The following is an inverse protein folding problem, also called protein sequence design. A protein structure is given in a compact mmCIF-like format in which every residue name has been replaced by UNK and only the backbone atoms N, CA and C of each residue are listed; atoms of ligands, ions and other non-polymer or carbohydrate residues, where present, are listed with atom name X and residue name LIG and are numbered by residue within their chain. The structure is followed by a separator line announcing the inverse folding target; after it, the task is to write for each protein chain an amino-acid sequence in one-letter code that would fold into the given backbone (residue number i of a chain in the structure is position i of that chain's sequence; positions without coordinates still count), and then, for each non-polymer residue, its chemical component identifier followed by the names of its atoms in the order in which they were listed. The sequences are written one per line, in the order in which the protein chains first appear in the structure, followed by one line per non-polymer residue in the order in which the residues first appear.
data_IF_306261564158
#
_entry.id   IF_306261564158
#
_cell.length_a   1.000
_cell.length_b   1.000
_cell.length_c   1.000
_cell.angle_alpha   90.00
_cell.angle_beta   90.00
_cell.angle_gamma   90.00
#
_symmetry.space_group_name_H-M   'P 1'
#
loop_
_entity.id
_entity.type
_entity.pdbx_description
1 polymer ?
#
# COMPACT_ATOMS: atom_id res chain seq x y z
N UNK A 1 -50.28 116.43 25.83
CA UNK A 1 -50.12 114.99 25.81
C UNK A 1 -48.00 115.08 25.17
N UNK A 2 -47.69 115.98 25.31
CA UNK A 2 -46.21 115.95 25.06
C UNK A 2 -44.92 116.27 25.81
N UNK A 3 -45.57 115.96 27.23
CA UNK A 3 -44.29 116.02 28.03
C UNK A 3 -43.78 114.95 28.58
N UNK A 4 -44.74 113.57 28.50
CA UNK A 4 -44.59 112.56 28.76
C UNK A 4 -43.79 111.62 27.82
N UNK A 5 -43.76 112.18 26.88
CA UNK A 5 -43.29 110.73 25.47
C UNK A 5 -41.88 111.26 25.63
N UNK A 6 -41.39 112.83 25.79
CA UNK A 6 -39.88 112.95 25.60
C UNK A 6 -39.34 112.17 27.20
N UNK A 7 -39.50 112.42 28.50
CA UNK A 7 -39.26 111.61 29.38
C UNK A 7 -39.12 110.33 29.21
N UNK A 8 -40.06 109.20 28.70
CA UNK A 8 -40.17 107.80 28.40
C UNK A 8 -38.62 107.90 27.31
N UNK A 9 -38.45 108.83 26.35
CA UNK A 9 -37.42 109.09 25.08
C UNK A 9 -36.18 109.02 26.29
N UNK A 10 -35.50 110.12 27.02
CA UNK A 10 -34.88 110.42 27.32
C UNK A 10 -34.10 109.34 28.45
N UNK A 11 -35.44 108.64 29.29
CA UNK A 11 -34.59 107.52 30.15
C UNK A 11 -34.60 106.16 29.25
N UNK A 12 -34.98 106.44 28.14
CA UNK A 12 -35.05 105.07 27.53
C UNK A 12 -33.38 105.30 26.39
N UNK A 13 -32.82 106.52 26.05
CA UNK A 13 -31.70 106.79 25.64
C UNK A 13 -30.28 106.72 26.51
N UNK A 14 -31.10 107.40 28.23
CA UNK A 14 -30.22 106.81 29.08
C UNK A 14 -29.65 105.36 29.62
N UNK A 15 -30.31 104.56 29.83
CA UNK A 15 -30.46 103.16 29.82
C UNK A 15 -30.21 102.34 29.02
N UNK A 16 -30.13 102.92 27.70
CA UNK A 16 -29.04 102.15 26.59
C UNK A 16 -27.66 102.15 25.96
N UNK A 17 -26.96 103.56 27.08
CA UNK A 17 -25.85 104.04 27.54
C UNK A 17 -25.59 103.54 28.88
N UNK A 18 -25.80 103.06 29.51
CA UNK A 18 -25.74 102.93 31.22
C UNK A 18 -25.26 100.99 31.35
N UNK A 19 -26.30 100.39 29.99
CA UNK A 19 -26.11 98.77 30.32
C UNK A 19 -25.28 98.09 29.05
N UNK A 20 -23.87 99.33 28.64
CA UNK A 20 -22.50 98.75 28.09
C UNK A 20 -21.91 98.22 29.20
N UNK A 21 -21.75 97.25 30.43
CA UNK A 21 -20.69 96.44 30.55
C UNK A 21 -19.56 96.09 29.27
N UNK A 22 -18.59 97.52 29.46
CA UNK A 22 -17.37 97.27 28.84
C UNK A 22 -16.57 95.87 29.09
N UNK A 23 -17.37 94.74 28.93
CA UNK A 23 -16.14 93.24 28.75
C UNK A 23 -15.74 93.12 27.69
N UNK A 24 -15.35 94.19 27.50
CA UNK A 24 -13.96 93.70 26.10
C UNK A 24 -13.18 93.48 27.72
N UNK A 25 -13.55 92.40 28.18
CA UNK A 25 -12.08 91.74 28.36
C UNK A 25 -11.58 91.09 27.49
N UNK A 26 -10.39 91.29 27.37
CA UNK A 26 -9.38 91.06 26.46
C UNK A 26 -9.29 89.32 26.87
N UNK A 27 -10.79 88.55 26.57
CA UNK A 27 -10.44 87.24 26.19
C UNK A 27 -9.21 87.04 25.52
N UNK A 28 -8.17 86.97 25.93
CA UNK A 28 -6.58 86.10 25.52
C UNK A 28 -7.13 85.34 24.17
N UNK A 29 -6.87 86.11 22.85
CA UNK A 29 -7.50 85.25 21.80
C UNK A 29 -7.22 84.24 21.91
N UNK A 30 -7.83 83.11 21.80
CA UNK A 30 -7.97 81.49 22.18
C UNK A 30 -7.04 81.38 20.55
N UNK A 31 -5.96 80.79 21.11
CA UNK A 31 -4.89 79.88 20.42
C UNK A 31 -5.60 78.92 20.07
N UNK A 32 -4.59 78.48 18.69
CA UNK A 32 -4.45 77.07 18.09
C UNK A 32 -3.21 76.19 19.29
N UNK A 33 -4.20 75.09 19.69
CA UNK A 33 -3.35 74.54 21.16
C UNK A 33 -3.70 72.95 20.82
N UNK A 34 -2.53 72.21 21.47
CA UNK A 34 -2.84 71.00 21.48
C UNK A 34 -3.71 70.51 22.38
N UNK A 35 -4.67 69.69 22.10
CA UNK A 35 -6.03 69.34 23.58
C UNK A 35 -5.80 67.93 24.23
N UNK A 36 -5.19 67.02 23.38
CA UNK A 36 -5.10 65.71 24.00
C UNK A 36 -4.05 64.99 22.67
N UNK A 37 -3.65 63.75 23.68
CA UNK A 37 -2.24 62.83 22.64
C UNK A 37 -3.17 61.31 23.16
N UNK A 38 -3.38 60.94 22.41
CA UNK A 38 -4.18 59.53 22.62
C UNK A 38 -2.45 58.41 21.85
N UNK A 39 -2.98 57.14 22.39
CA UNK A 39 -2.36 56.00 22.15
C UNK A 39 -3.10 54.85 21.92
N UNK A 40 -2.82 53.96 20.87
CA UNK A 40 -3.77 52.77 20.58
C UNK A 40 -3.74 51.91 21.60
N UNK A 41 -2.34 51.91 21.83
CA UNK A 41 -1.57 50.51 23.12
C UNK A 41 -0.39 51.10 23.76
N UNK A 42 -0.38 50.53 25.08
CA UNK A 42 0.90 50.76 26.09
C UNK A 42 1.50 49.52 26.01
N UNK A 43 0.91 48.67 26.06
CA UNK A 43 1.71 47.27 25.82
C UNK A 43 2.08 46.99 24.60
N UNK A 44 3.29 46.27 23.99
CA UNK A 44 3.71 46.25 22.47
C UNK A 44 4.69 45.31 22.73
N UNK A 45 4.44 44.09 21.61
CA UNK A 45 5.66 43.29 21.24
C UNK A 45 6.68 43.78 20.18
N UNK A 46 8.11 43.60 20.76
CA UNK A 46 9.06 44.19 19.95
C UNK A 46 9.11 43.10 18.54
N UNK A 47 9.57 43.99 17.58
CA UNK A 47 9.31 43.40 16.14
C UNK A 47 7.94 43.03 15.62
N UNK A 48 7.01 42.71 16.33
CA UNK A 48 5.88 42.49 15.60
C UNK A 48 4.62 43.32 15.67
N UNK A 49 4.62 44.44 16.83
CA UNK A 49 3.73 46.01 16.97
C UNK A 49 4.34 46.96 16.91
N UNK A 50 3.33 47.78 16.61
CA UNK A 50 3.52 49.66 16.62
C UNK A 50 2.54 50.12 17.30
N UNK A 51 2.91 51.37 17.98
CA UNK A 51 1.91 52.43 18.29
C UNK A 51 1.39 53.27 17.80
N UNK A 52 0.14 53.19 18.04
CA UNK A 52 -0.52 54.45 16.99
C UNK A 52 -0.39 55.45 17.97
N UNK A 53 0.46 56.75 17.61
CA UNK A 53 0.06 58.24 18.31
C UNK A 53 -0.86 58.84 17.10
N UNK A 54 -1.63 59.96 17.73
CA UNK A 54 -2.51 60.68 17.43
C UNK A 54 -2.66 61.70 18.30
N UNK A 55 -2.16 62.93 17.85
CA UNK A 55 -2.18 63.98 18.90
C UNK A 55 -3.23 65.24 17.87
N UNK A 56 -4.01 65.69 19.05
CA UNK A 56 -5.37 66.14 18.53
C UNK A 56 -5.00 68.05 19.19
N UNK A 57 -5.22 68.73 17.50
CA UNK A 57 -5.12 70.43 17.30
C UNK A 57 -5.89 70.92 17.37
N UNK A 58 -6.54 71.68 18.48
CA UNK A 58 -7.88 72.40 18.27
C UNK A 58 -7.46 73.88 17.55
N UNK A 59 -8.16 74.25 16.68
CA UNK A 59 -7.87 75.79 16.39
C UNK A 59 -9.53 76.28 16.11
N UNK A 60 -8.80 77.43 17.11
CA UNK A 60 -10.31 78.55 16.91
C UNK A 60 -10.44 78.82 16.04
N UNK A 61 -12.04 79.26 15.90
CA UNK A 61 -12.65 80.21 15.05
C UNK A 61 -12.12 81.26 14.60
N UNK A 62 -11.56 81.82 13.52
CA UNK A 62 -10.54 83.02 13.26
C UNK A 62 -9.02 83.00 13.15
N UNK A 63 -8.50 81.87 13.70
CA UNK A 63 -7.55 81.73 13.83
C UNK A 63 -6.63 80.51 12.63
N UNK A 64 -5.64 80.63 12.72
CA UNK A 64 -4.67 79.32 11.42
C UNK A 64 -3.37 78.95 12.18
N UNK A 65 -2.99 77.74 11.97
CA UNK A 65 -1.65 76.91 11.92
C UNK A 65 -1.25 77.45 11.18
N UNK A 66 0.18 77.87 11.23
CA UNK A 66 1.13 78.23 10.60
C UNK A 66 1.86 77.25 9.56
N UNK A 67 2.25 76.69 10.88
CA UNK A 67 3.40 75.06 11.32
C UNK A 67 2.70 74.18 11.78
N UNK A 68 3.03 73.50 12.21
CA UNK A 68 2.44 72.10 13.11
C UNK A 68 3.86 70.49 12.56
N UNK A 69 4.69 70.60 13.55
CA UNK A 69 5.57 69.61 13.15
C UNK A 69 5.58 68.71 14.98
N UNK A 70 5.88 67.38 14.84
CA UNK A 70 6.26 66.82 15.93
C UNK A 70 7.03 65.00 15.77
N UNK A 71 7.87 64.38 16.86
CA UNK A 71 8.10 63.35 16.78
C UNK A 71 7.70 62.31 17.83
N UNK A 72 7.59 61.31 17.83
CA UNK A 72 7.56 60.47 18.86
C UNK A 72 8.76 59.88 18.63
N UNK A 73 9.64 59.68 20.29
CA UNK A 73 10.73 59.07 20.31
C UNK A 73 10.59 58.18 21.66
N UNK A 74 10.90 57.25 21.24
CA UNK A 74 10.65 55.56 22.22
C UNK A 74 12.12 55.45 22.52
N UNK A 75 12.28 54.99 23.92
CA UNK A 75 13.27 54.70 24.84
C UNK A 75 12.75 53.38 25.35
N UNK A 76 13.41 52.42 24.95
CA UNK A 76 13.16 50.85 25.37
C UNK A 76 14.81 50.66 25.49
N UNK A 77 15.95 50.81 25.82
CA UNK A 77 17.07 50.27 25.81
C UNK A 77 18.24 50.51 23.74
N UNK A 78 16.74 51.10 23.14
CA UNK A 78 17.20 51.60 22.12
C UNK A 78 16.57 52.83 22.24
N UNK A 79 16.93 53.80 21.28
CA UNK A 79 16.37 55.14 21.34
C UNK A 79 15.38 55.43 19.54
N UNK A 80 14.59 54.97 19.22
CA UNK A 80 13.66 55.12 18.13
C UNK A 80 12.92 56.52 17.80
N UNK A 81 13.45 57.60 16.63
CA UNK A 81 12.39 58.93 16.26
C UNK A 81 11.86 58.49 15.23
N UNK A 82 10.19 58.84 15.42
CA UNK A 82 9.72 58.84 14.52
C UNK A 82 8.85 60.20 14.14
N UNK A 83 8.81 60.76 12.64
CA UNK A 83 8.26 61.81 12.65
C UNK A 83 6.27 61.69 12.44
N UNK A 84 5.98 62.56 13.13
CA UNK A 84 4.23 62.58 13.37
C UNK A 84 3.87 63.37 11.68
N UNK A 85 3.21 62.91 11.11
CA UNK A 85 2.40 63.36 10.25
C UNK A 85 0.95 64.19 10.29
N UNK A 86 1.04 65.57 9.59
CA UNK A 86 0.56 66.32 10.17
C UNK A 86 -1.32 66.07 8.93
N UNK A 87 -2.23 66.21 9.46
CA UNK A 87 -3.51 65.20 8.63
C UNK A 87 -4.27 66.67 9.44
N UNK A 88 -5.02 67.14 8.10
CA UNK A 88 -6.19 67.79 8.07
C UNK A 88 -7.37 66.77 7.84
N UNK A 89 -8.40 66.87 8.59
CA UNK A 89 -9.60 65.78 8.38
C UNK A 89 -10.24 66.40 7.73
N UNK A 90 -11.02 65.30 6.72
CA UNK A 90 -12.01 66.12 5.67
C UNK A 90 -13.73 66.29 6.03
N UNK A 91 -13.63 65.79 7.16
CA UNK A 91 -14.46 66.01 8.55
C UNK A 91 -14.12 66.05 10.08
N UNK A 92 -15.23 66.95 10.42
CA UNK A 92 -14.78 67.71 11.79
C UNK A 92 -14.32 66.24 12.74
N UNK A 93 -13.57 66.22 13.25
CA UNK A 93 -13.43 64.92 14.30
C UNK A 93 -13.72 65.75 15.47
N UNK A 94 -14.37 65.49 16.45
CA UNK A 94 -14.63 65.50 17.64
C UNK A 94 -13.98 65.19 18.98
N UNK A 95 -13.47 65.91 19.87
CA UNK A 95 -12.59 65.26 20.84
C UNK A 95 -13.15 66.09 22.25
N UNK A 96 -13.36 65.27 23.41
CA UNK A 96 -13.90 65.63 24.58
C UNK A 96 -12.58 65.37 25.83
N UNK A 97 -12.46 66.47 26.26
CA UNK A 97 -11.12 66.01 27.33
C UNK A 97 -11.56 67.30 28.41
N UNK A 98 -11.81 67.01 29.80
CA UNK A 98 -12.62 67.33 30.71
C UNK A 98 -13.42 67.76 30.72
N UNK A 99 -14.47 67.18 30.19
CA UNK A 99 -15.89 67.76 29.56
C UNK A 99 -15.88 68.81 28.63
N UNK A 100 -14.70 69.26 28.37
CA UNK A 100 -15.00 70.21 27.17
C UNK A 100 -14.88 69.52 25.95
N UNK A 101 -15.49 69.67 24.82
CA UNK A 101 -15.80 69.12 23.64
C UNK A 101 -15.27 70.04 22.40
N UNK A 102 -14.32 69.74 21.81
CA UNK A 102 -13.16 70.51 20.80
C UNK A 102 -14.10 69.93 19.48
N UNK A 103 -13.49 70.96 18.75
CA UNK A 103 -13.85 70.52 16.73
C UNK A 103 -12.25 70.41 16.65
N UNK A 104 -11.54 69.60 16.40
CA UNK A 104 -10.65 69.65 15.85
C UNK A 104 -10.56 69.25 14.25
N UNK A 105 -9.32 70.87 14.03
CA UNK A 105 -9.38 71.02 12.44
C UNK A 105 -7.69 70.48 12.08
N UNK A 106 -6.82 69.92 12.84
CA UNK A 106 -5.85 69.45 12.69
C UNK A 106 -5.32 68.34 13.39
N UNK A 107 -4.90 67.14 12.66
CA UNK A 107 -4.28 65.91 13.38
C UNK A 107 -2.36 65.80 13.41
N UNK A 108 -2.15 65.44 14.11
CA UNK A 108 -0.28 64.94 14.35
C UNK A 108 -0.91 63.31 14.10
N UNK A 109 -0.38 62.43 13.71
CA UNK A 109 -0.17 61.00 13.32
C UNK A 109 1.00 60.39 13.31
N UNK A 110 0.78 59.34 13.83
CA UNK A 110 2.31 57.73 13.71
C UNK A 110 1.75 56.84 13.71
N UNK A 111 2.57 55.68 13.27
CA UNK A 111 2.85 54.58 13.92
C UNK A 111 4.22 54.50 14.76
N UNK A 112 4.44 54.09 15.47
CA UNK A 112 5.96 53.93 15.88
C UNK A 112 5.95 52.60 15.73
N UNK A 113 6.80 52.32 15.20
CA UNK A 113 7.24 50.73 14.86
C UNK A 113 8.79 50.18 16.67
N UNK A 114 8.16 48.98 16.76
CA UNK A 114 8.82 48.84 18.30
C UNK A 114 9.92 47.79 17.37
N UNK A 115 11.51 48.39 17.36
CA UNK A 115 12.36 47.01 16.93
C UNK A 115 12.61 46.04 17.15
N UNK A 116 12.99 45.16 16.70
CA UNK A 116 13.26 43.62 17.63
C UNK A 116 14.52 43.93 18.26
N UNK A 117 15.25 45.15 18.54
CA UNK A 117 16.44 44.96 18.75
C UNK A 117 16.41 46.06 20.41
N UNK A 118 14.61 46.33 20.73
CA UNK A 118 14.36 46.80 21.67
C UNK A 118 14.34 46.08 23.32
N UNK A 119 14.41 46.33 24.09
CA UNK A 119 15.06 46.11 25.89
C UNK A 119 13.64 45.12 25.70
N UNK A 120 12.66 44.55 26.38
CA UNK A 120 11.99 43.30 27.16
C UNK A 120 11.73 44.68 28.77
N UNK A 121 10.94 44.74 28.91
CA UNK A 121 10.26 45.75 30.11
C UNK A 121 9.79 47.21 29.83
N UNK A 122 10.09 48.27 30.76
CA UNK A 122 9.56 49.35 30.95
C UNK A 122 10.54 50.27 29.77
N UNK A 123 9.80 51.00 28.95
CA UNK A 123 10.18 51.94 28.32
C UNK A 123 9.14 53.62 28.36
N UNK A 124 9.90 54.04 27.62
CA UNK A 124 9.11 55.20 27.97
C UNK A 124 8.71 55.99 26.21
N UNK A 125 7.44 56.49 25.76
CA UNK A 125 7.78 57.15 24.43
C UNK A 125 6.97 58.78 24.76
N UNK A 126 8.32 59.08 24.64
CA UNK A 126 8.25 60.71 24.61
C UNK A 126 7.64 61.67 23.44
N UNK A 127 6.04 62.39 23.19
CA UNK A 127 5.55 63.20 22.13
C UNK A 127 6.36 64.17 22.05
N UNK A 128 7.33 64.89 21.36
CA UNK A 128 7.58 66.43 21.14
C UNK A 128 6.55 66.97 20.17
N UNK A 129 5.78 68.01 20.35
CA UNK A 129 5.38 69.05 18.93
C UNK A 129 5.81 70.77 19.19
N UNK A 130 5.33 70.81 17.85
CA UNK A 130 5.90 72.00 17.55
C UNK A 130 4.28 72.79 17.36
N UNK A 131 4.23 73.93 17.71
CA UNK A 131 3.05 74.44 16.90
C UNK A 131 2.90 75.55 16.99
N UNK A 132 3.10 76.51 15.72
CA UNK A 132 3.27 77.82 15.08
C UNK A 132 2.05 78.53 14.78
N UNK A 133 1.10 79.10 15.44
CA UNK A 133 0.02 79.70 14.93
C UNK A 133 0.51 81.07 14.04
N UNK A 134 -0.56 80.96 13.38
CA UNK A 134 -0.16 82.50 12.43
C UNK A 134 0.06 84.07 13.19
N UNK A 135 0.77 84.67 13.00
CA UNK A 135 0.89 85.56 13.95
C UNK A 135 1.14 85.78 15.00
N UNK A 136 2.26 84.47 15.49
CA UNK A 136 2.20 83.81 17.02
C UNK A 136 3.12 83.48 17.27
N UNK A 137 4.23 83.45 17.99
CA UNK A 137 5.38 82.44 18.65
C UNK A 137 5.24 81.54 18.62
N UNK A 138 6.22 80.27 18.21
CA UNK A 138 5.94 78.85 18.63
C UNK A 138 5.77 78.44 19.93
N UNK A 139 5.13 77.68 20.35
CA UNK A 139 4.69 76.51 21.57
C UNK A 139 4.89 75.36 21.42
N UNK A 140 6.30 74.62 22.32
CA UNK A 140 6.57 73.26 22.37
C UNK A 140 5.82 72.46 23.51
N UNK A 141 5.13 71.54 23.45
CA UNK A 141 3.96 70.28 23.88
C UNK A 141 5.57 69.28 24.11
N UNK A 142 5.70 68.74 25.38
CA UNK A 142 6.12 67.59 25.20
C UNK A 142 5.10 66.89 26.37
N UNK A 143 4.84 65.61 26.10
CA UNK A 143 4.17 64.53 26.69
C UNK A 143 4.88 63.08 26.67
N UNK A 144 4.78 62.34 27.84
CA UNK A 144 5.27 60.85 28.18
C UNK A 144 5.00 60.34 28.74
N UNK A 145 4.72 58.94 28.18
CA UNK A 145 3.89 58.09 27.87
C UNK A 145 5.16 56.87 28.68
N UNK A 146 4.52 56.07 30.08
CA UNK A 146 5.14 54.89 29.88
C UNK A 146 4.91 53.79 29.41
N UNK A 147 5.74 52.90 28.73
CA UNK A 147 5.12 51.97 27.65
C UNK A 147 5.88 50.90 28.35
N UNK A 148 5.17 49.50 27.97
CA UNK A 148 5.66 48.10 28.71
C UNK A 148 5.99 46.98 26.87
N UNK A 149 7.40 47.04 27.00
CA UNK A 149 7.46 46.36 25.71
C UNK A 149 7.65 44.98 26.21
N UNK A 150 6.76 43.84 25.29
CA UNK A 150 7.13 42.54 25.52
C UNK A 150 8.19 41.85 24.92
N UNK A 151 8.53 40.79 24.97
CA UNK A 151 9.22 40.38 24.89
C UNK A 151 8.83 39.39 23.36
N UNK A 152 9.49 39.10 21.98
CA UNK A 152 9.00 38.26 20.69
C UNK A 152 9.44 36.99 21.02
N UNK A 153 10.12 36.33 22.16
CA UNK A 153 10.41 35.00 21.67
C UNK A 153 9.07 33.90 22.20
N UNK A 154 8.17 34.69 23.03
CA UNK A 154 7.21 33.54 23.33
C UNK A 154 6.05 33.59 21.39
N UNK A 155 6.46 34.70 20.69
CA UNK A 155 5.80 34.29 19.41
C UNK A 155 6.38 33.64 18.90
N UNK A 156 7.51 33.60 18.85
CA UNK A 156 8.82 33.15 17.90
C UNK A 156 8.14 31.71 18.30
N UNK A 157 8.49 31.28 19.53
CA UNK A 157 8.18 29.89 19.85
C UNK A 157 6.86 29.49 19.75
N UNK A 158 6.05 30.12 19.66
CA UNK A 158 4.86 29.94 19.47
C UNK A 158 4.55 29.15 17.92
N UNK A 159 5.13 30.81 17.06
CA UNK A 159 5.04 29.94 16.14
C UNK A 159 5.92 28.76 15.20
N UNK A 160 6.75 28.71 15.91
CA UNK A 160 7.93 27.66 15.32
C UNK A 160 7.19 26.57 16.05
N UNK A 161 6.77 26.14 16.94
CA UNK A 161 5.87 24.82 17.17
C UNK A 161 4.47 24.56 16.25
N UNK A 162 3.56 25.89 16.10
CA UNK A 162 3.00 25.56 15.47
C UNK A 162 3.58 25.14 13.90
N UNK A 163 4.44 25.67 13.62
CA UNK A 163 4.86 25.01 12.06
C UNK A 163 5.35 23.51 12.54
N UNK A 164 6.72 23.26 12.84
CA UNK A 164 6.76 22.06 13.14
C UNK A 164 5.89 20.89 13.49
N UNK A 165 5.05 21.41 13.90
CA UNK A 165 3.92 20.07 14.24
C UNK A 165 2.84 20.28 12.85
N UNK A 166 2.94 21.00 12.28
CA UNK A 166 1.90 21.59 10.75
C UNK A 166 2.94 20.38 9.80
N UNK A 167 4.27 20.44 9.47
CA UNK A 167 5.23 20.20 9.01
C UNK A 167 5.50 18.21 9.18
N UNK A 168 5.31 17.86 10.62
CA UNK A 168 5.22 16.52 11.07
C UNK A 168 3.97 16.10 10.36
N UNK A 169 2.52 16.77 10.39
CA UNK A 169 1.24 16.35 9.99
C UNK A 169 1.82 16.06 8.97
N UNK A 170 2.13 17.31 7.39
CA UNK A 170 2.45 17.05 6.28
C UNK A 170 2.85 15.76 5.82
N UNK A 171 4.34 15.70 6.74
CA UNK A 171 4.93 14.15 6.51
C UNK A 171 4.44 13.02 6.44
N UNK A 172 3.73 12.63 7.82
CA UNK A 172 3.06 11.60 7.94
C UNK A 172 2.05 11.40 7.05
N UNK A 173 1.31 12.27 6.55
CA UNK A 173 0.49 12.05 5.29
C UNK A 173 0.96 11.56 4.24
N UNK A 174 2.08 12.15 3.82
CA UNK A 174 2.52 12.00 2.67
C UNK A 174 2.89 10.10 3.04
N UNK A 175 3.83 10.20 3.86
CA UNK A 175 4.34 8.73 4.36
C UNK A 175 3.17 7.49 4.24
N UNK A 176 1.77 8.11 4.88
CA UNK A 176 0.51 6.99 4.65
C UNK A 176 0.44 7.01 3.15
N UNK A 177 -0.03 7.94 2.88
CA UNK A 177 -0.43 7.90 1.37
C UNK A 177 0.29 7.00 0.23
N UNK A 178 1.82 7.44 0.64
CA UNK A 178 2.53 6.65 0.28
C UNK A 178 2.83 5.23 0.30
N UNK A 179 3.04 4.66 1.58
CA UNK A 179 2.89 3.15 2.09
C UNK A 179 1.19 2.25 2.11
N UNK A 180 -0.14 3.40 2.30
CA UNK A 180 -1.18 2.81 2.25
C UNK A 180 -1.58 2.56 0.41
N UNK A 181 -0.61 3.15 -0.22
CA UNK A 181 -1.58 3.33 -1.87
C UNK A 181 -3.18 3.92 -2.01
N UNK A 182 -3.26 4.63 -0.92
CA UNK A 182 -4.69 5.22 -1.24
C UNK A 182 -4.64 6.28 -1.12
N UNK A 183 -5.50 7.17 -1.48
CA UNK A 183 -5.45 8.76 -1.24
C UNK A 183 -6.15 8.86 -0.06
N UNK A 184 -6.20 10.05 1.17
CA UNK A 184 -6.35 10.07 2.41
C UNK A 184 -7.11 11.67 2.36
N UNK A 185 -8.22 11.54 1.17
CA UNK A 185 -9.10 12.93 1.34
C UNK A 185 -9.29 13.65 2.32
N UNK A 186 -10.05 13.28 2.58
CA UNK A 186 -10.69 13.65 4.39
C UNK A 186 -8.96 14.25 5.55
N UNK A 187 -8.37 13.77 5.41
CA UNK A 187 -7.06 13.56 5.93
C UNK A 187 -6.41 14.98 5.07
N UNK A 188 -6.39 15.06 4.11
CA UNK A 188 -5.78 16.55 3.47
C UNK A 188 -6.46 17.37 3.36
N UNK A 189 -7.54 16.88 3.41
CA UNK A 189 -8.55 18.60 3.53
C UNK A 189 -8.50 19.21 4.86
N UNK A 190 -8.33 18.29 5.65
CA UNK A 190 -8.24 18.79 7.16
C UNK A 190 -6.84 19.39 7.14
N UNK A 191 -5.51 19.09 6.99
CA UNK A 191 -4.01 19.68 6.56
C UNK A 191 -4.41 21.06 5.55
N UNK A 192 -4.76 21.00 4.90
CA UNK A 192 -4.88 22.09 3.98
C UNK A 192 -5.71 23.00 4.48
N UNK A 193 -6.84 22.82 6.14
CA UNK A 193 -7.81 23.71 6.51
C UNK A 193 -6.96 24.62 7.52
N UNK A 194 -5.93 23.36 7.89
CA UNK A 194 -5.24 24.01 9.26
C UNK A 194 -3.78 24.51 8.92
N UNK A 195 -3.16 24.55 7.06
CA UNK A 195 -2.53 25.21 6.84
C UNK A 195 -2.85 26.39 6.71
N UNK A 196 -4.29 26.75 5.80
CA UNK A 196 -4.68 28.13 5.97
C UNK A 196 -5.06 28.94 6.75
N UNK A 197 -4.59 28.08 8.24
CA UNK A 197 -5.29 28.79 9.43
C UNK A 197 -3.63 29.13 9.96
N UNK A 198 -2.71 28.33 9.21
CA UNK A 198 -0.95 29.09 9.88
C UNK A 198 -1.13 30.19 8.90
N UNK A 199 -1.40 30.77 7.94
CA UNK A 199 -1.20 31.79 7.15
C UNK A 199 -2.43 32.72 7.07
N UNK A 200 -3.10 32.53 7.65
CA UNK A 200 -3.66 33.32 8.29
C UNK A 200 -2.95 34.08 9.81
N UNK A 201 -2.30 33.27 10.72
CA UNK A 201 -1.95 33.69 11.66
C UNK A 201 -0.64 34.81 11.20
N UNK A 202 0.19 34.20 10.37
CA UNK A 202 1.35 35.37 9.49
C UNK A 202 0.75 36.61 9.28
N UNK A 203 -0.30 36.46 8.64
CA UNK A 203 -1.00 37.62 8.52
C UNK A 203 -1.32 38.34 9.35
N UNK A 204 -2.37 37.53 10.24
CA UNK A 204 -2.40 38.72 11.49
C UNK A 204 -1.19 38.95 12.20
N UNK A 205 -0.10 38.72 12.53
CA UNK A 205 1.08 38.81 13.39
C UNK A 205 1.82 39.91 12.43
N UNK A 206 2.17 39.50 10.93
CA UNK A 206 3.22 40.50 10.18
C UNK A 206 2.70 42.06 9.55
N UNK A 207 1.51 41.57 9.24
CA UNK A 207 0.32 42.61 8.26
C UNK A 207 -0.61 43.99 9.12
N UNK A 208 -1.22 42.75 10.18
CA UNK A 208 -1.62 43.43 11.10
C UNK A 208 -1.05 44.22 12.51
N UNK A 209 -0.11 43.18 12.96
CA UNK A 209 0.43 43.00 14.53
C UNK A 209 -0.54 42.90 15.28
N UNK A 210 -1.50 42.32 14.96
CA UNK A 210 -2.56 41.33 15.99
C UNK A 210 -1.93 40.00 16.48
N UNK A 211 -0.68 40.01 17.38
CA UNK A 211 0.21 39.37 18.19
C UNK A 211 -1.08 38.38 19.00
N UNK A 212 -1.93 38.60 19.67
CA UNK A 212 -3.11 38.09 20.10
C UNK A 212 -3.82 37.27 19.52
N UNK A 213 -4.43 37.59 18.50
CA UNK A 213 -4.97 36.93 17.60
C UNK A 213 -4.29 35.50 16.83
N UNK A 214 -2.74 35.85 16.62
CA UNK A 214 -1.60 35.18 15.77
C UNK A 214 -1.27 34.23 16.36
N UNK A 215 -0.96 34.36 18.19
CA UNK A 215 -0.83 33.42 19.31
C UNK A 215 -1.96 32.79 19.17
N UNK A 216 -3.12 33.01 19.16
CA UNK A 216 -4.29 31.73 19.56
C UNK A 216 -4.36 31.09 18.31
N UNK A 217 -4.37 31.65 17.03
CA UNK A 217 -4.45 30.57 15.75
C UNK A 217 -3.26 29.94 15.83
N UNK A 218 -2.33 30.18 15.92
CA UNK A 218 -0.88 29.19 15.87
C UNK A 218 -1.29 28.30 17.32
N UNK A 219 -1.25 28.32 18.57
CA UNK A 219 -1.74 27.35 19.45
C UNK A 219 -2.65 26.07 19.23
N UNK A 220 -3.61 26.76 18.21
CA UNK A 220 -5.23 26.05 17.83
C UNK A 220 -4.28 25.17 16.37
N UNK A 221 -3.30 25.86 15.48
CA UNK A 221 -2.85 25.04 14.84
C UNK A 221 -1.94 24.09 15.25
N UNK A 222 -1.12 24.54 16.33
CA UNK A 222 -0.41 23.29 16.98
C UNK A 222 -0.90 21.72 17.29
N UNK A 223 -2.41 22.25 18.07
CA UNK A 223 -3.19 21.43 18.54
C UNK A 223 -3.81 20.31 18.00
N UNK A 224 -4.66 21.13 16.47
CA UNK A 224 -4.90 20.68 15.24
C UNK A 224 -4.40 19.50 14.68
N UNK A 225 -2.49 19.78 14.36
CA UNK A 225 -2.08 19.22 13.53
C UNK A 225 -1.59 17.61 14.75
N UNK A 226 -1.43 18.15 15.97
CA UNK A 226 -1.26 17.01 16.85
C UNK A 226 -2.65 15.84 16.72
N UNK A 227 -3.97 16.39 16.47
CA UNK A 227 -4.99 15.87 16.80
C UNK A 227 -5.14 15.14 15.12
N UNK A 228 -4.61 15.24 13.97
CA UNK A 228 -4.17 15.00 12.59
C UNK A 228 -3.12 14.11 12.73
N UNK A 229 -2.51 14.36 13.61
CA UNK A 229 -1.40 13.04 13.61
C UNK A 229 -1.53 11.64 14.21
N UNK A 230 -2.81 11.80 15.02
CA UNK A 230 -3.38 10.83 15.88
C UNK A 230 -4.31 10.28 15.14
N UNK A 231 -5.14 10.81 14.30
CA UNK A 231 -6.01 9.94 13.47
C UNK A 231 -5.01 9.21 12.44
N UNK A 232 -3.46 10.11 12.03
CA UNK A 232 -3.41 9.15 10.36
C UNK A 232 -2.57 8.03 11.28
N UNK A 233 -2.13 8.20 12.51
CA UNK A 233 -1.71 6.97 13.15
C UNK A 233 -2.69 6.16 13.29
N UNK A 234 -3.94 6.35 13.50
CA UNK A 234 -4.90 5.23 13.90
C UNK A 234 -5.23 4.78 12.46
N UNK A 235 -5.64 5.36 11.44
CA UNK A 235 -5.61 4.98 10.55
C UNK A 235 -4.77 3.53 9.72
N UNK A 236 -3.32 4.19 9.66
CA UNK A 236 -1.93 3.48 9.63
C UNK A 236 -2.41 1.69 10.44
N UNK A 237 -2.59 1.81 11.73
CA UNK A 237 -2.73 1.03 12.86
C UNK A 237 -3.96 0.28 12.05
N UNK A 238 -4.92 0.68 12.16
CA UNK A 238 -6.15 -0.30 11.55
C UNK A 238 -5.98 -0.78 9.78
N UNK A 239 -5.15 -0.26 8.97
CA UNK A 239 -4.69 -0.87 7.84
C UNK A 239 -3.69 -1.98 8.00
N UNK A 240 -2.99 -2.04 8.90
CA UNK A 240 -2.03 -2.66 9.03
C UNK A 240 -2.41 -4.00 9.86
N UNK A 241 -3.37 -3.78 10.51
CA UNK A 241 -3.96 -4.87 10.98
C UNK A 241 -5.27 -6.00 10.35
N UNK A 242 -5.56 -5.32 9.02
CA UNK A 242 -6.47 -5.54 8.31
C UNK A 242 -5.48 -6.47 7.11
N UNK A 243 -4.11 -6.06 6.97
CA UNK A 243 -3.29 -6.54 6.44
C UNK A 243 -2.75 -7.93 6.90
N UNK A 244 -2.30 -7.74 8.31
CA UNK A 244 -1.89 -9.08 9.08
C UNK A 244 -3.42 -9.91 9.16
N UNK A 245 -4.64 -9.51 9.17
CA UNK A 245 -5.84 -10.85 9.27
C UNK A 245 -5.89 -11.33 7.40
N UNK A 246 -5.13 -10.31 6.67
CA UNK A 246 -5.57 -11.21 5.21
C UNK A 246 -4.25 -12.41 4.88
N UNK A 247 -3.13 -12.01 5.80
CA UNK A 247 -1.97 -12.65 5.53
C UNK A 247 -2.28 -13.98 6.48
N UNK A 248 -2.61 -13.87 7.65
CA UNK A 248 -3.08 -14.88 8.33
C UNK A 248 -4.07 -15.84 8.06
N UNK A 249 -5.08 -15.15 7.04
CA UNK A 249 -5.89 -15.96 6.32
C UNK A 249 -5.32 -16.84 5.29
N UNK A 250 -4.71 -16.33 4.41
CA UNK A 250 -3.57 -16.85 3.42
C UNK A 250 -2.81 -18.04 4.42
N UNK A 251 -2.13 -18.17 4.69
CA UNK A 251 -0.98 -18.56 5.60
C UNK A 251 -1.80 -20.08 5.58
N UNK A 252 -3.26 -19.60 6.83
CA UNK A 252 -4.21 -20.85 7.24
C UNK A 252 -4.41 -21.71 5.87
N UNK A 253 -4.76 -20.95 4.92
CA UNK A 253 -4.97 -21.45 3.80
C UNK A 253 -4.04 -22.24 3.19
N UNK A 254 -2.33 -22.06 3.16
CA UNK A 254 -1.22 -22.78 2.77
C UNK A 254 -1.37 -23.83 3.65
N UNK A 255 -1.37 -23.88 4.92
CA UNK A 255 -1.21 -24.88 5.70
C UNK A 255 -2.33 -26.16 5.49
N UNK A 256 -3.82 -25.39 5.49
CA UNK A 256 -4.63 -26.70 4.86
C UNK A 256 -4.81 -27.06 3.45
N UNK A 257 -3.90 -27.01 2.59
CA UNK A 257 -3.42 -27.06 1.25
C UNK A 257 -2.21 -28.47 1.10
N UNK A 258 -0.85 -27.81 2.02
CA UNK A 258 -0.21 -28.80 2.76
C UNK A 258 -0.52 -29.99 3.13
N UNK A 259 -1.12 -30.04 4.32
CA UNK A 259 -1.90 -30.80 4.97
C UNK A 259 -2.72 -31.68 4.15
N UNK A 260 -3.00 -31.66 3.01
CA UNK A 260 -4.07 -32.18 2.10
C UNK A 260 -3.06 -33.12 1.18
N UNK A 261 -2.15 -32.26 0.81
CA UNK A 261 -0.56 -32.68 0.06
C UNK A 261 -0.02 -33.76 0.61
N UNK A 262 0.01 -33.72 1.76
CA UNK A 262 0.56 -35.12 2.79
C UNK A 262 -0.11 -36.15 2.68
N UNK A 263 -1.47 -36.45 2.87
CA UNK A 263 -2.47 -37.19 3.10
C UNK A 263 -2.32 -37.37 1.30
N UNK A 264 -2.32 -36.98 0.79
CA UNK A 264 -2.20 -37.74 -1.02
C UNK A 264 -1.07 -37.84 -1.07
N UNK A 265 -0.05 -37.93 -0.54
CA UNK A 265 1.49 -38.50 -0.72
C UNK A 265 1.27 -39.94 0.01
N UNK A 266 0.82 -39.72 1.20
CA UNK A 266 0.87 -41.09 2.01
C UNK A 266 -0.31 -42.05 1.37
N UNK A 267 -1.01 -41.70 0.82
CA UNK A 267 -2.23 -42.29 -0.15
C UNK A 267 -1.51 -43.22 -1.31
N UNK A 268 -0.80 -42.51 -1.99
CA UNK A 268 0.25 -42.40 -3.51
C UNK A 268 1.17 -43.54 -3.02
N UNK A 269 1.89 -43.52 -1.55
CA UNK A 269 3.23 -44.30 -1.06
C UNK A 269 2.45 -45.96 -0.68
N UNK A 270 1.46 -45.75 -0.17
CA UNK A 270 0.52 -47.40 -0.03
C UNK A 270 0.30 -47.93 -1.01
N UNK A 271 -0.37 -46.96 -2.13
CA UNK A 271 -0.87 -47.53 -3.47
C UNK A 271 0.24 -47.98 -3.77
N UNK A 272 1.30 -47.64 -4.22
CA UNK A 272 2.78 -48.23 -4.83
C UNK A 272 3.25 -49.38 -3.77
N UNK A 273 3.05 -49.52 -3.30
CA UNK A 273 3.96 -50.56 -1.92
C UNK A 273 2.94 -51.83 -2.24
N UNK A 274 1.26 -51.15 -2.41
CA UNK A 274 0.09 -52.53 -2.59
C UNK A 274 1.04 -52.97 -4.13
N UNK A 275 1.22 -52.32 -5.26
CA UNK A 275 1.11 -52.75 -6.45
C UNK A 275 2.51 -53.55 -6.06
N UNK A 276 3.74 -52.93 -5.48
CA UNK A 276 5.02 -53.56 -5.34
C UNK A 276 4.78 -55.07 -5.10
N UNK A 277 3.95 -55.33 -3.91
CA UNK A 277 3.36 -56.57 -3.85
C UNK A 277 2.90 -57.39 -4.67
N UNK A 278 1.98 -56.91 -5.13
CA UNK A 278 1.30 -57.37 -6.41
C UNK A 278 2.44 -57.87 -7.46
N UNK A 279 3.15 -57.21 -8.01
CA UNK A 279 4.64 -57.54 -8.66
C UNK A 279 5.36 -58.58 -8.08
N UNK A 280 5.62 -58.50 -7.12
CA UNK A 280 6.19 -59.79 -6.28
C UNK A 280 5.37 -61.30 -6.46
N UNK A 281 4.15 -61.24 -6.18
CA UNK A 281 2.84 -62.29 -6.34
C UNK A 281 3.05 -62.94 -7.44
N UNK A 282 3.31 -62.27 -8.79
CA UNK A 282 3.19 -62.56 -10.21
C UNK A 282 3.99 -62.92 -10.30
N UNK A 283 5.30 -62.52 -10.18
CA UNK A 283 6.74 -62.59 -10.48
C UNK A 283 7.16 -63.95 -9.50
N UNK A 284 6.70 -64.63 -8.90
CA UNK A 284 6.38 -65.69 -8.20
C UNK A 284 6.20 -66.66 -8.81
N UNK A 285 4.50 -66.35 -9.50
CA UNK A 285 3.35 -67.01 -10.02
C UNK A 285 4.38 -67.61 -11.32
N UNK A 286 5.15 -66.77 -12.18
CA UNK A 286 5.40 -66.78 -13.55
C UNK A 286 6.69 -68.08 -13.39
N UNK A 287 7.54 -67.47 -12.59
CA UNK A 287 8.73 -68.60 -11.85
C UNK A 287 7.96 -70.11 -12.00
N UNK A 288 7.35 -70.50 -10.68
CA UNK A 288 6.02 -71.43 -11.00
C UNK A 288 5.70 -71.87 -12.27
N UNK A 289 5.34 -71.21 -13.48
CA UNK A 289 4.90 -71.81 -14.46
C UNK A 289 6.03 -72.08 -15.45
N UNK A 290 7.14 -71.26 -15.40
CA UNK A 290 8.19 -71.65 -15.96
C UNK A 290 8.83 -73.18 -15.18
N UNK A 291 8.96 -73.80 -14.45
CA UNK A 291 9.45 -74.70 -13.80
C UNK A 291 8.61 -75.37 -13.99
N UNK A 292 7.25 -75.44 -14.19
CA UNK A 292 6.04 -76.40 -14.69
C UNK A 292 6.18 -76.81 -16.32
N UNK A 293 6.58 -75.74 -16.98
CA UNK A 293 6.66 -75.86 -18.21
C UNK A 293 8.13 -76.60 -18.74
N UNK A 294 9.07 -76.16 -17.86
CA UNK A 294 10.64 -76.89 -18.31
C UNK A 294 10.21 -78.44 -17.52
N UNK A 295 9.40 -78.78 -16.65
CA UNK A 295 9.27 -80.33 -16.08
C UNK A 295 8.41 -80.70 -17.49
N UNK A 296 6.93 -80.49 -18.38
CA UNK A 296 6.36 -81.19 -18.61
C UNK A 296 7.49 -80.78 -20.13
N UNK A 297 8.24 -80.16 -20.67
CA UNK A 297 9.04 -80.59 -21.96
C UNK A 297 9.96 -81.76 -21.43
N UNK A 298 10.50 -82.11 -20.52
CA UNK A 298 11.93 -83.02 -20.08
C UNK A 298 11.02 -84.36 -19.92
N UNK A 299 9.77 -84.49 -19.62
CA UNK A 299 8.80 -85.72 -19.38
C UNK A 299 8.45 -85.94 -21.15
N UNK A 300 8.05 -85.19 -21.64
CA UNK A 300 7.62 -85.37 -23.10
C UNK A 300 8.82 -85.64 -24.34
N UNK A 301 9.90 -85.11 -23.85
CA UNK A 301 11.40 -85.37 -24.26
C UNK A 301 11.79 -87.24 -24.17
N UNK A 302 11.18 -87.77 -22.67
CA UNK A 302 11.10 -88.50 -22.03
C UNK A 302 10.64 -90.10 -23.28
N UNK A 303 9.64 -89.30 -23.10
CA UNK A 303 8.41 -90.21 -23.76
C UNK A 303 8.90 -90.25 -25.29
N UNK A 304 9.47 -89.42 -26.18
CA UNK A 304 9.94 -89.59 -27.59
C UNK A 304 10.97 -90.49 -27.54
N UNK A 305 12.04 -90.06 -26.47
CA UNK A 305 13.22 -91.55 -27.02
C UNK A 305 12.33 -92.74 -26.74
N UNK A 306 11.79 -92.88 -25.56
CA UNK A 306 11.43 -94.31 -25.05
C UNK A 306 10.22 -94.62 -26.57
N UNK A 307 9.83 -93.68 -27.12
CA UNK A 307 8.86 -94.19 -27.68
C UNK A 307 9.59 -94.50 -29.29
N UNK A 308 11.02 -93.87 -29.34
CA UNK A 308 11.77 -94.34 -30.52
C UNK A 308 12.56 -95.29 -30.56
N UNK A 309 12.91 -95.69 -28.77
CA UNK A 309 13.57 -96.90 -28.92
C UNK A 309 12.68 -97.93 -28.95
N UNK A 310 11.16 -97.94 -28.53
CA UNK A 310 10.19 -99.50 -28.93
C UNK A 310 10.06 -99.43 -30.19
N UNK A 311 9.83 -98.12 -31.19
CA UNK A 311 9.90 -98.29 -32.82
C UNK A 311 11.14 -98.89 -33.23
N UNK A 312 12.40 -98.87 -32.83
CA UNK A 312 13.41 -99.46 -33.38
C UNK A 312 13.51 -100.83 -32.92
N UNK A 313 12.98 -101.25 -31.74
CA UNK A 313 13.24 -103.09 -31.12
C UNK A 313 12.20 -103.71 -31.85
N UNK A 314 11.32 -102.59 -32.18
CA UNK A 314 10.31 -103.45 -32.92
C UNK A 314 10.22 -103.32 -34.41
N UNK A 315 11.29 -102.62 -35.17
CA UNK A 315 11.51 -102.43 -36.38
C UNK A 315 12.54 -103.94 -36.58
N UNK A 316 13.56 -103.98 -35.33
CA UNK A 316 14.47 -105.49 -35.18
C UNK A 316 13.99 -106.70 -35.51
N UNK A 317 12.53 -106.69 -34.45
CA UNK A 317 11.77 -107.93 -34.41
C UNK A 317 11.16 -108.25 -35.95
N UNK A 318 10.33 -107.18 -36.23
CA UNK A 318 10.26 -106.98 -37.57
C UNK A 318 10.82 -107.70 -38.64
N UNK A 319 12.58 -106.64 -38.84
CA UNK A 319 13.11 -107.88 -39.58
C UNK A 319 14.19 -108.86 -39.16
N UNK A 320 14.13 -109.60 -37.73
CA UNK A 320 14.24 -111.04 -37.43
C UNK A 320 13.48 -111.83 -37.80
N UNK A 321 12.00 -111.61 -37.77
CA UNK A 321 11.03 -112.22 -38.48
C UNK A 321 10.89 -112.74 -39.65
N UNK A 322 11.11 -111.58 -40.55
CA UNK A 322 11.47 -111.38 -42.14
C UNK A 322 12.57 -112.60 -42.29
N UNK A 323 13.62 -112.30 -41.83
CA UNK A 323 14.23 -113.72 -42.00
C UNK A 323 14.14 -114.58 -41.16
N UNK A 324 13.29 -115.13 -40.66
CA UNK A 324 12.79 -116.27 -40.18
C UNK A 324 12.33 -117.19 -41.12
N UNK A 325 11.16 -115.91 -41.51
CA UNK A 325 10.10 -116.58 -42.24
C UNK A 325 10.68 -116.92 -43.77
N UNK A 326 11.77 -116.11 -44.30
CA UNK A 326 12.29 -116.77 -45.24
C UNK A 326 13.08 -117.83 -45.45
N UNK A 327 14.08 -117.91 -44.28
CA UNK A 327 14.86 -119.01 -44.15
C UNK A 327 13.79 -120.14 -44.43
N UNK A 328 12.31 -120.57 -43.39
CA UNK A 328 11.53 -121.66 -43.00
C UNK A 328 11.15 -121.77 -44.88
N UNK A 329 10.85 -120.64 -45.02
CA UNK A 329 9.98 -120.89 -47.02
C UNK A 329 11.32 -121.25 -47.53
N UNK A 330 12.56 -120.71 -47.87
CA UNK A 330 13.47 -121.92 -48.30
C UNK A 330 13.55 -122.51 -48.11
N UNK A 331 13.56 -123.37 -46.80
CA UNK A 331 13.97 -124.92 -46.31
C UNK A 331 12.65 -125.60 -46.93
N UNK A 332 11.65 -125.40 -46.58
CA UNK A 332 10.52 -125.74 -47.00
C UNK A 332 10.58 -125.87 -48.15
N UNK A 333 10.60 -125.12 -49.13
CA UNK A 333 10.83 -124.89 -50.79
C UNK A 333 12.01 -126.00 -51.12
N UNK A 334 12.85 -125.91 -50.51
CA UNK A 334 14.08 -126.94 -50.14
C UNK A 334 13.46 -128.28 -50.42
N UNK A 335 12.61 -128.52 -49.24
CA UNK A 335 12.29 -129.98 -48.51
C UNK A 335 10.78 -130.29 -49.88
N UNK A 336 10.36 -129.59 -50.47
CA UNK A 336 9.08 -129.91 -51.50
C UNK A 336 10.22 -130.74 -52.96
N UNK A 337 10.91 -129.35 -53.41
CA UNK A 337 12.02 -130.13 -54.31
C UNK A 337 12.66 -131.80 -54.17
N UNK A 338 12.94 -131.81 -53.33
CA UNK A 338 13.99 -133.07 -52.83
C UNK A 338 13.05 -134.62 -52.78
N UNK A 339 11.59 -133.81 -52.22
CA UNK A 339 10.68 -134.80 -52.28
C UNK A 339 9.88 -135.34 -53.54
N UNK A 340 10.03 -134.06 -54.65
CA UNK A 340 9.19 -133.68 -55.66
C UNK A 340 10.45 -134.83 -56.81
N UNK A 341 11.76 -134.31 -56.64
CA UNK A 341 12.92 -135.33 -57.42
C UNK A 341 12.28 -136.68 -56.89
N UNK A 342 12.46 -136.95 -55.67
CA UNK A 342 12.22 -138.16 -55.40
C UNK A 342 11.07 -139.00 -55.76
N UNK A 343 9.78 -138.47 -56.11
CA UNK A 343 8.96 -138.81 -56.62
C UNK A 343 9.22 -138.97 -57.98
N UNK A 344 9.81 -138.29 -58.70
CA UNK A 344 9.73 -138.38 -59.90
C UNK A 344 11.05 -139.15 -60.33
N UNK A 345 11.60 -139.61 -59.22
CA UNK A 345 12.75 -140.89 -59.46
C UNK A 345 12.01 -142.08 -59.25
N UNK A 346 10.92 -142.01 -58.49
CA UNK A 346 10.39 -143.62 -58.34
C UNK A 346 9.29 -143.99 -59.39
N UNK A 347 8.55 -142.89 -60.02
CA UNK A 347 7.60 -142.56 -61.29
C UNK A 347 8.24 -143.15 -62.47
N UNK A 348 9.73 -142.72 -62.51
CA UNK A 348 9.97 -143.29 -63.66
C UNK A 348 11.11 -144.95 -63.27
N UNK A 349 11.01 -144.93 -62.39
CA UNK A 349 11.15 -146.22 -62.23
C UNK A 349 10.68 -147.44 -62.05
N UNK A 350 9.28 -147.15 -61.47
CA UNK A 350 7.93 -147.52 -61.59
C UNK A 350 7.27 -147.22 -63.30
N UNK A 351 7.47 -146.73 -64.38
CA UNK A 351 7.36 -146.37 -66.02
C UNK A 351 8.47 -147.85 -65.92
N UNK A 352 9.60 -147.90 -65.91
CA UNK A 352 10.93 -148.80 -66.39
C UNK A 352 10.21 -150.32 -66.05
N UNK A 353 9.73 -150.69 -64.87
CA UNK A 353 8.94 -151.72 -64.37
C UNK A 353 7.72 -152.30 -64.90
N UNK A 354 6.83 -151.17 -65.17
CA UNK A 354 5.62 -151.34 -65.84
C UNK A 354 5.79 -151.53 -67.51
N UNK A 355 7.05 -150.82 -68.38
CA UNK A 355 7.27 -151.41 -69.91
C UNK A 355 7.68 -152.90 -69.42
N UNK A 356 8.46 -152.74 -68.61
CA UNK A 356 9.27 -154.68 -68.26
C UNK A 356 8.18 -155.27 -68.18
N UNK A 357 6.99 -155.26 -67.34
CA UNK A 357 6.06 -156.35 -67.03
C UNK A 357 5.11 -156.35 -68.73
N UNK A 358 5.34 -154.96 -69.50
CA UNK A 358 4.55 -154.90 -70.20
C UNK A 358 5.05 -155.89 -71.62
N UNK A 359 6.38 -155.65 -71.63
CA UNK A 359 6.99 -156.50 -72.88
C UNK A 359 7.31 -158.10 -72.31
N UNK A 360 7.10 -158.43 -71.18
CA UNK A 360 6.96 -159.74 -70.10
C UNK A 360 5.73 -160.16 -70.45
N UNK A 361 4.57 -159.66 -70.73
CA UNK A 361 3.82 -159.80 -71.25
C UNK A 361 3.40 -160.19 -72.14
N UNK A 362 3.68 -159.22 -73.40
CA UNK A 362 3.79 -159.42 -74.76
C UNK A 362 4.03 -160.97 -75.38
N UNK A 363 5.18 -161.16 -74.28
CA UNK A 363 6.02 -162.33 -74.33
C UNK A 363 5.29 -163.63 -73.98
N UNK A 364 4.99 -163.49 -72.69
CA UNK A 364 3.76 -164.25 -72.16
C UNK A 364 2.18 -164.93 -73.13
N UNK A 365 2.24 -163.83 -74.06
CA UNK A 365 0.71 -164.09 -74.23
C UNK A 365 1.17 -164.87 -75.80
N UNK A 366 2.34 -164.45 -75.95
CA UNK A 366 2.49 -165.27 -77.49
C UNK A 366 2.33 -166.26 -77.26
N UNK A 367 3.21 -167.12 -76.05
CA UNK A 367 3.90 -168.76 -76.02
C UNK A 367 2.75 -170.18 -75.47
N UNK A 368 1.46 -169.16 -74.83
CA UNK A 368 0.37 -169.73 -74.48
C UNK A 368 -0.60 -170.57 -75.08
N UNK A 369 -1.26 -169.88 -76.42
CA UNK A 369 -1.94 -170.14 -77.09
C UNK A 369 -2.08 -171.51 -78.02
N UNK A 370 -1.42 -172.03 -78.14
CA UNK A 370 -0.24 -173.08 -79.09
C UNK A 370 -0.08 -174.83 -78.44
N UNK A 371 -0.42 -174.69 -77.63
CA UNK A 371 -0.13 -176.20 -77.11
C UNK A 371 -1.30 -176.66 -75.88
N UNK A 372 -1.85 -177.47 -76.17
CA UNK A 372 -2.98 -178.63 -76.48
C UNK A 372 -4.08 -179.43 -77.24
N UNK A 373 -3.98 -179.75 -77.92
CA UNK A 373 -4.70 -181.05 -78.72
C UNK A 373 -4.06 -181.98 -77.93
N UNK A 374 -4.70 -182.83 -77.28
CA UNK A 374 -4.79 -184.16 -77.62
C UNK A 374 -6.04 -184.75 -76.38
#
# INVERSE_FOLDING_TARGET
MYRGLVLVLVLLIAFSTILLPWRAEAQAAEMPRVVAVDLSRTAVYRGYQWIEVTVYVYTPPGTAVASLSGFANLSAGIVASTPLAWIVPISPVTKTVDNVTYAISNLLVARVPIPFGAVAGRGELAISITLVPRGANATFYTYRFPVTILDHTVVDRARMEAQVRLENARALLAVLEAVGGAPMPELRSMLDSISASFDRADVALYDAGDVETALQIYGSVARDSSGLISQAIAVLVARQDQARLSLERRLSGIEGNLSSAAARISALERSVESAAEAIRTNEASIRSLATALGNYSNTINSYLVALDKSITDTNNKIESLSRMIGTQINNVGSTINTRLDSLSSALSTAQLALAVVAVVMLIGFGITGFARKK
#
